data_IF_861348814626
#
_entry.id   IF_861348814626
#
_cell.length_a   1.000
_cell.length_b   1.000
_cell.length_c   1.000
_cell.angle_alpha   90.00
_cell.angle_beta   90.00
_cell.angle_gamma   90.00
#
_symmetry.space_group_name_H-M   'P 1'
#
loop_
_entity.id
_entity.type
_entity.pdbx_description
1 polymer ?
#
# COMPACT_ATOMS: atom_id res chain seq x y z
N UNK A 1 -20.78 0.55 14.01
CA UNK A 1 -20.10 0.98 13.29
C UNK A 1 -19.07 2.69 12.85
N UNK A 2 -17.41 2.41 13.13
CA UNK A 2 -17.01 3.47 13.49
C UNK A 2 -16.93 4.60 12.36
N UNK A 3 -17.12 3.75 11.13
CA UNK A 3 -17.18 4.81 9.95
C UNK A 3 -18.19 5.28 9.38
N UNK A 4 -19.61 5.13 10.25
CA UNK A 4 -20.87 5.65 9.84
C UNK A 4 -21.44 6.45 10.56
N UNK A 5 -20.42 6.95 11.39
CA UNK A 5 -20.69 8.04 12.70
C UNK A 5 -20.65 9.19 12.16
N UNK A 6 -21.79 10.01 12.43
CA UNK A 6 -22.01 11.51 12.34
C UNK A 6 -20.65 12.68 12.44
N UNK A 7 -19.64 12.44 13.18
CA UNK A 7 -18.45 12.79 13.16
C UNK A 7 -17.78 12.62 12.28
N UNK A 8 -17.67 11.19 11.33
CA UNK A 8 -16.53 11.03 10.55
C UNK A 8 -17.18 11.37 9.18
N UNK A 9 -18.77 11.80 9.44
CA UNK A 9 -19.22 12.22 7.69
C UNK A 9 -18.50 13.81 7.57
N UNK A 10 -18.92 14.54 9.23
CA UNK A 10 -18.63 15.99 8.98
C UNK A 10 -17.33 16.46 8.64
N UNK A 11 -16.47 15.33 9.03
CA UNK A 11 -14.29 15.01 8.69
C UNK A 11 -14.58 14.94 7.37
N UNK A 12 -15.11 13.91 6.72
CA UNK A 12 -15.36 13.98 5.19
C UNK A 12 -15.59 15.08 4.35
N UNK A 13 -16.50 15.72 5.03
CA UNK A 13 -16.99 16.79 4.29
C UNK A 13 -16.47 17.86 4.18
N UNK A 14 -15.43 17.94 5.31
CA UNK A 14 -14.65 19.39 5.73
C UNK A 14 -13.22 18.99 4.80
N UNK A 15 -13.00 17.54 4.70
CA UNK A 15 -11.76 17.45 3.84
C UNK A 15 -12.09 17.13 2.66
N UNK A 16 -13.54 16.93 2.05
CA UNK A 16 -13.96 16.94 0.35
C UNK A 16 -13.55 15.34 -0.28
N UNK A 17 -13.85 14.52 0.66
CA UNK A 17 -13.60 13.30 0.31
C UNK A 17 -14.49 12.54 0.29
N UNK A 18 -14.98 11.65 -0.71
CA UNK A 18 -16.49 10.66 -0.73
C UNK A 18 -16.28 9.29 -0.14
N UNK A 19 -17.01 9.46 1.12
CA UNK A 19 -17.51 8.25 1.71
C UNK A 19 -18.40 7.33 1.26
N UNK A 20 -17.66 6.24 0.20
CA UNK A 20 -18.48 4.72 0.04
C UNK A 20 -18.15 3.94 0.65
N UNK A 21 -19.56 3.50 1.22
CA UNK A 21 -20.02 2.39 1.91
C UNK A 21 -20.09 1.63 1.13
N UNK A 22 -19.22 -0.04 1.25
CA UNK A 22 -19.96 -1.66 0.66
C UNK A 22 -20.77 -2.34 1.00
N UNK A 23 -21.87 -2.67 0.78
CA UNK A 23 -22.51 -4.04 1.64
C UNK A 23 -21.32 -4.96 2.38
N UNK A 24 -22.09 -5.67 3.78
CA UNK A 24 -21.42 -6.51 4.60
C UNK A 24 -21.21 -7.66 3.75
N UNK A 25 -21.52 -7.94 2.59
CA UNK A 25 -22.08 -9.23 1.97
C UNK A 25 -21.14 -9.18 0.71
N UNK A 26 -20.53 -8.47 0.83
CA UNK A 26 -19.80 -8.02 -0.48
C UNK A 26 -18.13 -7.58 -0.34
N UNK A 27 -17.22 -8.89 0.42
CA UNK A 27 -15.74 -9.08 0.79
C UNK A 27 -14.62 -8.73 0.33
N UNK A 28 -15.06 -8.79 -1.61
CA UNK A 28 -14.25 -8.63 -2.58
C UNK A 28 -13.46 -7.44 -2.70
N UNK A 29 -14.47 -6.19 -2.09
CA UNK A 29 -13.68 -4.98 -2.61
C UNK A 29 -12.46 -4.49 -0.54
N UNK A 30 -12.55 -5.63 0.01
CA UNK A 30 -11.66 -5.45 1.66
C UNK A 30 -10.58 -6.83 1.03
N UNK A 31 -10.64 -7.63 0.57
CA UNK A 31 -9.45 -8.75 0.55
C UNK A 31 -8.00 -7.90 0.20
N UNK A 32 -7.78 -7.24 -0.55
CA UNK A 32 -6.37 -6.71 -0.72
C UNK A 32 -6.10 -6.44 0.50
N UNK A 33 -6.98 -5.37 1.55
CA UNK A 33 -6.55 -4.90 2.80
C UNK A 33 -6.38 -5.56 4.04
N UNK A 34 -7.15 -6.63 3.58
CA UNK A 34 -6.97 -7.66 4.35
C UNK A 34 -5.61 -7.91 4.90
N UNK A 35 -5.40 -8.54 3.31
CA UNK A 35 -3.92 -9.50 2.82
C UNK A 35 -3.09 -8.49 3.44
N UNK A 36 -2.85 -7.21 3.57
CA UNK A 36 -2.16 -6.07 3.67
C UNK A 36 -1.75 -6.12 4.89
N UNK A 37 -2.77 -6.11 5.48
CA UNK A 37 -3.06 -5.84 7.10
C UNK A 37 -2.65 -6.81 7.88
N UNK A 38 -2.61 -7.91 7.14
CA UNK A 38 -2.04 -9.92 7.53
C UNK A 38 -0.49 -9.37 7.62
N UNK A 39 -0.02 -9.10 6.82
CA UNK A 39 2.06 -8.97 6.09
C UNK A 39 2.12 -7.72 7.21
N UNK A 40 1.83 -6.64 7.65
CA UNK A 40 2.16 -5.85 8.04
C UNK A 40 2.42 -6.31 9.54
N UNK A 41 1.18 -7.02 10.03
CA UNK A 41 0.93 -7.52 11.36
C UNK A 41 2.11 -8.47 11.39
N UNK A 42 2.71 -9.19 10.78
CA UNK A 42 3.55 -10.71 10.49
C UNK A 42 4.85 -9.53 10.37
N UNK A 43 5.17 -8.39 9.56
CA UNK A 43 6.16 -7.65 9.68
C UNK A 43 6.88 -6.73 10.90
N UNK A 44 5.88 -6.50 11.46
CA UNK A 44 6.21 -5.83 12.47
C UNK A 44 6.44 -6.69 14.31
N UNK A 45 5.89 -7.93 13.96
CA UNK A 45 6.14 -9.07 14.87
C UNK A 45 7.60 -9.41 15.02
N UNK A 46 8.19 -9.75 13.67
CA UNK A 46 9.67 -9.50 13.07
C UNK A 46 10.28 -8.94 13.29
N UNK A 47 9.93 -7.60 13.66
CA UNK A 47 11.32 -6.74 13.88
C UNK A 47 11.30 -5.94 15.31
N UNK A 48 12.05 -5.58 15.70
CA UNK A 48 12.14 -4.67 17.01
C UNK A 48 11.45 -3.46 17.09
N UNK A 49 11.90 -2.75 15.37
CA UNK A 49 11.48 -1.19 15.24
C UNK A 49 10.36 -1.54 14.37
N UNK A 50 9.10 -0.89 14.55
CA UNK A 50 8.08 -1.10 13.41
C UNK A 50 8.35 -0.13 12.31
N UNK A 51 8.85 0.73 12.67
CA UNK A 51 9.41 1.93 11.83
C UNK A 51 10.32 1.36 10.36
N UNK A 52 10.93 0.51 11.18
CA UNK A 52 12.18 -0.50 9.79
C UNK A 52 11.52 -1.05 9.21
N UNK A 53 10.73 -1.76 9.87
CA UNK A 53 9.68 -2.63 9.27
C UNK A 53 8.47 -2.06 7.83
N UNK A 54 8.18 -1.54 8.00
CA UNK A 54 7.40 -0.65 7.19
C UNK A 54 8.10 -0.15 6.46
N UNK A 55 9.60 0.39 6.51
CA UNK A 55 10.18 1.11 5.40
C UNK A 55 10.92 0.09 4.04
N UNK A 56 11.11 -1.22 5.04
CA UNK A 56 11.38 -2.61 4.12
C UNK A 56 10.11 -2.91 3.76
N UNK A 57 9.00 -3.11 3.70
CA UNK A 57 7.96 -3.51 2.97
C UNK A 57 7.74 -2.78 1.72
N UNK A 58 8.29 -1.32 1.73
CA UNK A 58 7.86 -0.23 0.92
C UNK A 58 8.85 -0.30 -0.38
N UNK A 59 10.30 -0.81 0.13
CA UNK A 59 10.96 -1.31 -0.79
C UNK A 59 11.00 -2.67 -1.27
N UNK A 60 10.20 -3.61 -0.74
CA UNK A 60 10.19 -5.06 -0.92
C UNK A 60 8.90 -5.39 -2.63
N UNK A 61 9.64 -5.46 -3.45
CA UNK A 61 8.56 -5.86 -4.56
C UNK A 61 7.70 -6.83 -4.12
N UNK A 62 6.63 -5.93 -4.79
CA UNK A 62 5.17 -7.15 -4.36
C UNK A 62 5.12 -8.31 -5.53
N UNK A 63 4.86 -9.52 -4.57
CA UNK A 63 5.08 -10.59 -5.05
C UNK A 63 3.94 -10.80 -6.75
N UNK A 64 4.43 -11.10 -7.87
CA UNK A 64 4.19 -11.11 -9.42
C UNK A 64 4.27 -9.77 -9.56
N UNK A 65 4.96 -8.85 -8.86
CA UNK A 65 5.08 -7.85 -9.73
C UNK A 65 6.43 -7.28 -9.77
N UNK A 66 7.17 -6.39 -10.41
CA UNK A 66 8.52 -6.08 -10.71
C UNK A 66 8.95 -5.61 -9.43
N UNK A 67 7.29 -4.03 -9.35
CA UNK A 67 7.62 -3.09 -8.40
C UNK A 67 7.46 -3.11 -6.94
N UNK A 68 8.60 -2.57 -6.44
CA UNK A 68 7.85 -2.17 -4.53
C UNK A 68 6.83 -0.86 -4.64
N UNK A 69 5.92 -0.96 -3.25
CA UNK A 69 5.14 -0.17 -3.39
C UNK A 69 5.73 1.49 -2.67
N UNK A 70 6.67 1.37 -2.78
CA UNK A 70 7.84 3.31 -2.94
C UNK A 70 7.68 3.02 -4.47
N UNK A 71 8.31 2.19 -5.31
CA UNK A 71 8.23 2.46 -6.79
C UNK A 71 7.19 3.49 -7.04
N UNK A 72 5.90 2.26 -6.81
CA UNK A 72 4.59 2.58 -7.08
C UNK A 72 4.30 4.09 -6.86
N UNK A 73 4.42 4.40 -5.73
CA UNK A 73 4.15 5.85 -5.24
C UNK A 73 4.66 7.10 -5.23
N UNK A 74 6.18 6.89 -5.23
CA UNK A 74 7.65 7.73 -5.21
C UNK A 74 7.89 7.92 -6.72
N UNK A 75 7.96 6.63 -7.41
CA UNK A 75 8.79 6.43 -8.65
C UNK A 75 10.03 6.15 -8.37
N UNK A 76 10.68 5.74 -6.98
CA UNK A 76 12.04 5.53 -6.48
C UNK A 76 11.50 4.37 -5.65
N UNK A 77 13.01 3.62 -5.27
CA UNK A 77 13.12 3.11 -4.12
C UNK A 77 13.99 4.19 -2.91
N UNK A 78 13.29 3.85 -1.98
CA UNK A 78 13.74 4.60 -0.50
C UNK A 78 15.07 3.99 -0.02
N UNK A 79 16.16 4.69 0.79
CA UNK A 79 17.07 4.56 1.25
C UNK A 79 16.85 3.24 2.74
N UNK A 80 17.03 1.97 2.57
CA UNK A 80 16.99 1.06 3.55
C UNK A 80 18.65 0.61 4.21
N UNK A 81 18.63 0.06 5.22
CA UNK A 81 19.87 -0.46 5.63
C UNK A 81 19.97 -1.52 4.90
N UNK A 82 19.65 -1.91 3.59
CA UNK A 82 20.10 -2.74 2.93
C UNK A 82 21.17 -2.03 1.23
N UNK A 83 22.07 -2.72 1.34
CA UNK A 83 23.50 -1.72 0.58
C UNK A 83 22.53 -1.83 -1.13
N UNK A 84 22.49 -0.74 -1.90
CA UNK A 84 22.08 -0.31 -2.82
C UNK A 84 22.87 0.91 -3.73
N UNK A 85 22.90 0.62 -4.54
CA UNK A 85 23.30 1.64 -6.21
C UNK A 85 22.72 3.00 -5.63
N UNK A 86 23.08 3.75 -5.70
CA UNK A 86 23.16 5.53 -6.07
C UNK A 86 22.03 5.98 -7.24
N UNK A 87 22.01 5.25 -7.90
CA UNK A 87 21.37 5.08 -9.29
C UNK A 87 20.12 4.56 -9.06
N UNK A 88 19.56 3.62 -8.43
CA UNK A 88 18.34 3.34 -7.84
C UNK A 88 17.81 3.65 -7.02
N UNK A 89 18.21 4.77 -6.51
CA UNK A 89 17.04 5.84 -5.53
C UNK A 89 16.82 7.12 -6.69
N UNK A 90 17.47 7.33 -7.61
CA UNK A 90 16.77 8.03 -8.51
C UNK A 90 15.64 7.91 -8.89
N UNK A 91 14.41 8.69 -9.25
CA UNK A 91 13.75 8.76 -9.85
C UNK A 91 13.28 7.71 -10.96
N UNK A 92 13.00 6.86 -11.80
CA UNK A 92 12.05 6.07 -12.43
C UNK A 92 11.00 5.96 -12.79
N UNK A 93 9.97 6.33 -13.83
CA UNK A 93 8.47 6.09 -13.81
C UNK A 93 8.18 4.67 -14.58
N UNK A 94 7.82 3.81 -13.54
CA UNK A 94 7.37 2.36 -14.21
C UNK A 94 6.10 2.54 -15.27
N UNK A 95 6.20 2.57 -16.26
CA UNK A 95 5.47 2.54 -17.17
C UNK A 95 4.59 1.25 -17.68
N UNK A 96 4.79 0.20 -17.88
CA UNK A 96 3.85 -0.32 -17.41
C UNK A 96 3.30 -1.17 -16.46
N UNK A 97 3.60 -0.70 -15.34
CA UNK A 97 2.76 -0.73 -13.79
C UNK A 97 1.47 -0.83 -14.16
N UNK A 98 0.75 0.13 -14.52
CA UNK A 98 -0.44 0.59 -14.42
C UNK A 98 -1.26 -0.57 -14.99
N UNK A 99 -0.37 -0.69 -16.30
CA UNK A 99 -1.20 -2.58 -16.44
C UNK A 99 -1.42 -3.17 -16.15
N UNK A 100 -0.27 -3.52 -15.44
CA UNK A 100 0.09 -5.05 -14.87
C UNK A 100 -1.01 -4.89 -13.85
N UNK A 101 -1.40 -3.95 -12.97
CA UNK A 101 -1.51 -3.68 -11.38
C UNK A 101 -3.38 -3.89 -12.44
N UNK A 102 -3.85 -3.25 -13.15
CA UNK A 102 -5.60 -3.81 -13.72
C UNK A 102 -5.36 -5.11 -13.81
N UNK A 103 -4.51 -5.98 -14.91
CA UNK A 103 -4.44 -7.31 -14.91
C UNK A 103 -4.57 -8.41 -13.59
N UNK A 104 -3.99 -7.61 -12.68
CA UNK A 104 -4.33 -8.35 -11.37
C UNK A 104 -5.45 -8.21 -10.50
N UNK A 105 -6.42 -7.17 -11.03
CA UNK A 105 -7.51 -6.79 -10.32
C UNK A 105 -8.98 -7.44 -11.11
N UNK A 106 -8.42 -7.79 -12.31
CA UNK A 106 -9.36 -8.73 -13.25
C UNK A 106 -9.21 -10.18 -13.43
N UNK A 107 -8.65 -10.84 -12.26
CA UNK A 107 -8.07 -11.90 -12.35
C UNK A 107 -8.97 -12.34 -10.83
#
# INVERSE_FOLDING_TARGET
MPFNNQEFLKFAKEWDFPVTTTSPLYPQTNVQVERFVGIIKTAMKKSQDPNIAILQYRNTPINNLKYSPAQLLFNRRLRDNIPTLKINLKPAIPAKARQELQSRQQK
#
